data_IF_005602184635
#
_entry.id   IF_005602184635
#
_cell.length_a   1.000
_cell.length_b   1.000
_cell.length_c   1.000
_cell.angle_alpha   90.00
_cell.angle_beta   90.00
_cell.angle_gamma   90.00
#
_symmetry.space_group_name_H-M   'P 1'
#
loop_
_entity.id
_entity.type
_entity.pdbx_description
1 polymer ?
#
# COMPACT_ATOMS: atom_id res chain seq x y z
N UNK A 1 -13.79 13.09 -7.13
CA UNK A 1 -12.69 12.96 -6.66
C UNK A 1 -11.94 12.95 -8.35
N UNK A 2 -10.83 13.74 -8.02
CA UNK A 2 -9.52 13.37 -9.43
C UNK A 2 -9.16 11.74 -9.90
N UNK A 3 -8.86 11.28 -10.88
CA UNK A 3 -8.27 9.90 -11.05
C UNK A 3 -6.81 10.13 -10.57
N UNK A 4 -6.22 9.15 -10.16
CA UNK A 4 -5.13 9.03 -9.24
C UNK A 4 -4.40 8.93 -10.46
N UNK A 5 -3.40 9.56 -10.72
CA UNK A 5 -1.87 9.52 -11.71
C UNK A 5 -0.81 8.38 -11.20
N UNK A 6 -0.50 7.31 -12.19
CA UNK A 6 -0.05 6.31 -12.55
C UNK A 6 1.40 6.33 -13.16
N UNK A 7 1.96 5.99 -12.64
CA UNK A 7 3.29 6.16 -13.20
C UNK A 7 4.41 5.03 -13.14
N UNK A 8 4.75 4.16 -13.93
CA UNK A 8 5.93 2.76 -14.04
C UNK A 8 7.25 3.35 -14.26
N UNK A 9 8.26 3.66 -14.18
CA UNK A 9 9.76 3.30 -14.05
C UNK A 9 10.13 1.76 -14.44
N UNK A 10 10.30 1.76 -15.91
CA UNK A 10 10.81 0.57 -15.86
C UNK A 10 12.21 0.33 -15.73
N UNK A 11 13.00 1.04 -15.55
CA UNK A 11 14.16 0.97 -14.94
C UNK A 11 14.52 1.13 -13.93
N UNK A 12 13.76 1.40 -13.13
CA UNK A 12 13.75 0.67 -11.52
C UNK A 12 12.61 -0.38 -11.14
N UNK A 13 12.10 -1.07 -12.06
CA UNK A 13 11.03 -1.40 -11.86
C UNK A 13 10.13 -0.76 -10.40
N UNK A 14 9.71 0.30 -10.92
CA UNK A 14 8.67 1.28 -9.72
C UNK A 14 7.43 1.56 -10.05
N UNK A 15 6.52 1.49 -9.90
CA UNK A 15 5.23 2.31 -9.46
C UNK A 15 4.81 3.27 -8.74
N UNK A 16 4.83 4.44 -9.05
CA UNK A 16 4.73 5.85 -8.37
C UNK A 16 2.60 5.83 -8.60
N UNK A 17 1.98 6.04 -7.70
CA UNK A 17 0.46 6.19 -7.82
C UNK A 17 0.48 7.91 -6.68
N UNK A 18 0.28 8.92 -7.29
CA UNK A 18 -0.63 10.12 -6.94
C UNK A 18 -1.89 10.24 -6.59
N UNK A 19 -2.56 10.11 -5.17
CA UNK A 19 -3.77 10.58 -5.28
C UNK A 19 -3.97 11.82 -5.60
N UNK A 20 -3.13 12.93 -4.72
CA UNK A 20 -3.48 14.15 -4.62
C UNK A 20 -2.39 15.05 -5.03
N UNK A 21 -2.26 16.20 -5.70
CA UNK A 21 -0.81 16.51 -5.93
C UNK A 21 -0.42 17.52 -4.49
N UNK A 22 0.13 17.21 -4.26
CA UNK A 22 0.87 17.43 -2.71
C UNK A 22 2.75 17.67 -2.87
N UNK A 23 3.51 18.82 -2.15
CA UNK A 23 4.65 19.33 -2.32
C UNK A 23 5.13 18.64 -0.97
N UNK A 24 4.35 18.28 -0.02
CA UNK A 24 4.83 17.16 1.08
C UNK A 24 4.03 16.03 1.72
N UNK A 25 4.96 15.38 1.87
CA UNK A 25 4.29 13.94 2.13
C UNK A 25 5.42 13.24 2.96
N UNK A 26 4.81 12.76 4.27
CA UNK A 26 5.99 12.01 4.60
C UNK A 26 5.96 10.29 4.38
N UNK A 27 6.84 9.39 4.03
CA UNK A 27 6.73 8.29 3.72
C UNK A 27 6.89 7.15 4.85
N UNK A 28 5.56 6.53 4.42
CA UNK A 28 5.44 5.16 5.93
C UNK A 28 6.05 3.99 5.18
N UNK A 29 7.33 3.51 5.59
CA UNK A 29 7.18 2.11 4.93
C UNK A 29 6.37 1.18 5.55
N UNK A 30 5.70 0.59 5.16
CA UNK A 30 4.61 -0.68 4.90
C UNK A 30 5.56 -1.96 5.38
N UNK A 31 6.61 -2.28 4.00
CA UNK A 31 7.87 -3.39 3.80
C UNK A 31 8.66 -2.56 3.01
N UNK A 32 9.62 -3.72 2.42
CA UNK A 32 10.83 -3.25 1.63
C UNK A 32 10.09 -2.62 0.32
N UNK A 33 8.45 -3.04 0.06
CA UNK A 33 8.11 -3.38 -1.47
C UNK A 33 7.23 -2.43 -1.34
N UNK A 34 6.68 -1.47 -0.27
CA UNK A 34 5.68 -0.53 -0.60
C UNK A 34 5.74 0.13 0.57
N UNK A 35 5.78 1.76 -0.08
CA UNK A 35 5.78 3.11 0.69
C UNK A 35 4.61 3.78 0.79
N UNK A 36 3.96 3.96 1.65
CA UNK A 36 2.84 5.27 1.68
C UNK A 36 2.93 5.93 2.37
N UNK A 37 2.83 6.97 1.38
CA UNK A 37 2.83 8.89 1.30
C UNK A 37 1.51 9.06 1.94
N UNK A 38 1.57 9.55 3.27
CA UNK A 38 0.70 10.43 4.04
C UNK A 38 1.11 12.16 3.99
N UNK A 39 -0.02 12.91 4.20
CA UNK A 39 0.03 13.84 4.90
C UNK A 39 -0.51 14.04 6.29
N UNK A 40 0.57 14.41 6.67
CA UNK A 40 0.35 14.13 7.89
C UNK A 40 -0.64 15.35 8.90
N UNK A 41 -0.46 16.43 8.03
CA UNK A 41 -1.55 16.97 8.64
C UNK A 41 -3.02 17.08 8.52
N UNK A 42 -3.81 16.36 7.72
CA UNK A 42 -4.77 15.83 7.32
C UNK A 42 -5.00 14.77 7.62
N UNK A 43 -4.13 13.63 7.50
CA UNK A 43 -4.39 12.17 8.05
C UNK A 43 -4.48 11.90 6.87
N UNK A 44 -4.52 12.00 5.56
CA UNK A 44 -4.72 11.38 4.21
C UNK A 44 -3.56 10.49 3.71
N UNK A 45 -3.80 9.13 2.61
CA UNK A 45 -2.86 9.27 1.84
C UNK A 45 -2.93 10.06 0.82
N UNK A 46 -1.80 10.65 -0.12
CA UNK A 46 -1.42 11.07 -0.84
C UNK A 46 -0.66 10.31 -1.97
N UNK A 47 -0.68 9.46 -1.67
CA UNK A 47 0.03 8.31 -3.07
C UNK A 47 1.01 7.02 -2.36
N UNK A 48 1.38 5.98 -3.13
CA UNK A 48 1.73 4.63 -2.79
C UNK A 48 3.41 4.82 -3.56
N UNK A 49 4.40 4.24 -3.44
CA UNK A 49 5.60 3.89 -4.54
C UNK A 49 5.70 2.10 -4.13
N UNK A 50 5.52 1.53 -5.29
CA UNK A 50 5.68 0.17 -5.17
C UNK A 50 7.22 -0.30 -5.72
N UNK A 51 8.23 -0.38 -5.00
CA UNK A 51 8.92 -1.22 -5.77
C UNK A 51 8.90 -2.51 -5.78
N UNK A 52 9.82 -2.70 -6.66
CA UNK A 52 10.31 -4.22 -7.43
C UNK A 52 8.43 -4.67 -7.87
N UNK A 53 7.67 -3.48 -8.87
CA UNK A 53 6.39 -3.69 -9.15
C UNK A 53 6.12 -5.35 -10.27
N UNK A 54 6.81 -5.35 -11.21
CA UNK A 54 6.93 -6.84 -11.33
C UNK A 54 6.68 -7.78 -10.45
N UNK A 55 7.23 -8.10 -9.32
CA UNK A 55 7.20 -9.32 -8.19
C UNK A 55 5.89 -8.97 -7.47
N UNK A 56 5.41 -7.74 -6.77
CA UNK A 56 4.20 -7.57 -6.38
C UNK A 56 3.00 -7.94 -7.46
N UNK A 57 2.87 -7.56 -8.84
CA UNK A 57 1.79 -7.88 -9.64
C UNK A 57 2.05 -9.25 -10.06
N UNK A 58 3.08 -10.34 -9.88
CA UNK A 58 3.01 -11.65 -10.78
C UNK A 58 2.13 -12.26 -9.64
N UNK A 59 0.95 -13.13 -10.47
CA UNK A 59 0.49 -13.71 -9.75
C UNK A 59 1.33 -15.47 -9.33
N UNK A 60 0.68 -15.96 -8.70
CA UNK A 60 1.31 -17.28 -7.87
C UNK A 60 -0.39 -18.74 -8.52
N UNK A 61 0.52 -19.51 -8.10
CA UNK A 61 -0.76 -20.78 -8.44
C UNK A 61 -1.68 -20.35 -7.49
N UNK A 62 -1.70 -20.49 -6.36
CA UNK A 62 -2.76 -19.74 -5.18
C UNK A 62 -3.33 -18.01 -5.52
N UNK A 63 -3.25 -17.42 -6.41
CA UNK A 63 -3.51 -16.00 -6.63
C UNK A 63 -2.76 -14.90 -6.40
N UNK A 64 -2.90 -13.77 -6.11
CA UNK A 64 -2.24 -12.19 -6.06
C UNK A 64 -1.42 -12.59 -4.44
N UNK A 65 0.14 -12.29 -5.24
CA UNK A 65 1.03 -12.53 -4.21
C UNK A 65 0.61 -11.54 -3.00
N UNK A 66 0.72 -11.85 -1.43
CA UNK A 66 0.99 -11.12 -0.63
C UNK A 66 1.89 -10.75 0.47
N UNK A 67 2.48 -9.85 0.38
CA UNK A 67 3.20 -9.22 1.92
C UNK A 67 3.52 -9.25 2.99
N UNK A 68 3.68 -9.41 3.91
CA UNK A 68 3.64 -9.12 5.27
C UNK A 68 3.94 -7.31 5.46
N UNK A 69 3.06 -6.32 6.35
CA UNK A 69 3.12 -4.95 6.82
C UNK A 69 3.98 -5.10 7.94
N UNK A 70 5.03 -5.43 7.87
CA UNK A 70 6.16 -5.73 8.86
C UNK A 70 6.98 -3.91 8.90
N UNK A 71 6.56 -2.99 8.31
CA UNK A 71 7.03 -1.72 8.91
C UNK A 71 5.76 -1.00 9.82
N UNK A 72 4.81 -2.14 10.31
CA UNK A 72 3.79 -1.19 11.19
C UNK A 72 4.27 -1.79 12.31
N UNK A 73 4.97 -2.71 12.64
CA UNK A 73 5.71 -3.02 13.81
C UNK A 73 6.13 -1.85 14.52
N UNK A 74 7.08 -1.26 14.24
CA UNK A 74 7.69 0.00 14.87
C UNK A 74 7.30 0.94 15.08
N UNK A 75 5.81 0.96 14.10
CA UNK A 75 5.17 2.56 14.87
C UNK A 75 4.31 2.42 16.23
N UNK A 76 4.03 4.03 16.19
CA UNK A 76 3.60 4.36 17.49
C UNK A 76 1.86 3.94 17.41
N UNK A 77 1.34 2.99 18.58
CA UNK A 77 0.10 2.30 18.23
C UNK A 77 -1.25 3.64 17.39
N UNK A 78 -0.96 4.62 17.90
CA UNK A 78 -1.90 5.70 16.98
C UNK A 78 -1.67 5.70 15.42
N UNK A 79 -0.55 5.78 15.31
CA UNK A 79 -0.23 6.02 13.90
C UNK A 79 -0.24 4.28 12.82
N UNK A 80 -0.29 2.83 13.77
CA UNK A 80 -0.47 2.10 13.67
C UNK A 80 -1.90 1.58 13.21
N UNK A 81 -2.94 2.29 14.37
CA UNK A 81 -4.28 2.42 13.66
C UNK A 81 -4.52 2.85 12.24
N UNK A 82 -4.12 4.49 13.00
CA UNK A 82 -4.35 5.33 11.79
C UNK A 82 -4.46 4.72 10.01
N UNK A 83 -2.86 4.04 9.57
CA UNK A 83 -2.41 3.65 8.77
C UNK A 83 -3.37 2.27 8.19
N UNK A 84 -3.77 1.15 9.27
CA UNK A 84 -4.60 0.24 9.02
C UNK A 84 -5.96 0.78 8.66
N UNK A 85 -6.18 2.26 8.94
CA UNK A 85 -8.13 3.30 8.74
C UNK A 85 -7.37 2.93 7.34
N UNK A 86 -6.49 3.58 7.05
CA UNK A 86 -6.22 4.00 5.29
C UNK A 86 -6.07 3.56 4.38
N UNK A 87 -5.44 2.37 4.67
CA UNK A 87 -5.01 1.30 3.91
C UNK A 87 -6.42 0.35 3.79
N UNK A 88 -7.56 0.53 4.34
CA UNK A 88 -9.04 -0.04 4.65
C UNK A 88 -9.68 0.89 3.39
N UNK A 89 -9.46 2.19 3.32
CA UNK A 89 -10.00 3.30 2.35
C UNK A 89 -9.75 3.42 1.08
N UNK A 90 -10.68 3.77 0.14
CA UNK A 90 -10.38 4.18 -1.35
C UNK A 90 -9.22 6.03 -0.83
N UNK A 91 -8.78 6.30 -1.52
CA UNK A 91 -8.45 5.63 -2.91
C UNK A 91 -6.97 4.02 -2.61
N UNK A 92 -6.46 4.12 -1.45
CA UNK A 92 -5.90 3.34 -1.55
C UNK A 92 -6.07 1.51 -0.91
N UNK A 93 -7.25 1.14 -0.71
CA UNK A 93 -8.00 0.06 -1.02
C UNK A 93 -8.55 -0.39 -2.55
N UNK A 94 -8.26 0.65 -3.27
CA UNK A 94 -8.56 0.33 -4.99
C UNK A 94 -7.48 -0.42 -5.32
N UNK A 95 -5.97 -0.18 -4.77
CA UNK A 95 -5.02 -0.59 -5.17
C UNK A 95 -4.10 -1.55 -4.17
N UNK A 96 -4.23 -1.50 -3.00
CA UNK A 96 -3.94 -2.16 -2.06
C UNK A 96 -5.02 -2.78 -1.26
N UNK A 97 -4.91 -4.48 -1.25
CA UNK A 97 -6.41 -4.93 -0.47
C UNK A 97 -5.49 -5.49 0.97
N UNK A 98 -5.76 -5.33 1.89
CA UNK A 98 -5.70 -5.41 3.12
C UNK A 98 -5.95 -7.07 3.21
N UNK A 99 -5.55 -7.84 3.81
CA UNK A 99 -6.30 -9.23 4.79
C UNK A 99 -4.92 -9.86 5.89
N UNK A 100 -5.43 -10.39 6.77
CA UNK A 100 -4.52 -11.23 7.55
C UNK A 100 -4.11 -12.47 7.56
N UNK A 101 -3.09 -12.82 7.99
CA UNK A 101 -2.55 -13.81 7.64
C UNK A 101 -2.39 -14.18 9.25
N UNK A 102 -3.22 -15.19 9.74
CA UNK A 102 -3.58 -16.23 11.18
C UNK A 102 -3.03 -17.58 11.78
N UNK A 103 -1.29 -17.54 11.56
CA UNK A 103 -0.22 -18.94 11.88
C UNK A 103 -1.34 -19.69 13.00
N UNK A 104 -2.01 -19.11 14.06
CA UNK A 104 -2.28 -19.31 15.27
C UNK A 104 -3.85 -18.66 15.56
N UNK A 105 -4.87 -18.97 16.96
CA UNK A 105 -5.75 -18.27 17.03
C UNK A 105 -5.26 -16.75 17.37
N UNK A 106 -4.20 -16.87 18.10
CA UNK A 106 -3.85 -15.71 18.70
C UNK A 106 -3.07 -14.67 18.29
N UNK A 107 -2.63 -14.90 16.81
CA UNK A 107 -1.70 -14.39 16.20
C UNK A 107 -2.25 -13.82 14.62
N UNK A 108 -2.11 -12.25 14.38
CA UNK A 108 -2.73 -12.13 13.27
C UNK A 108 -1.22 -10.75 12.70
N UNK A 109 -0.80 -11.31 11.78
CA UNK A 109 0.24 -10.54 11.17
C UNK A 109 -0.73 -10.00 9.66
N UNK A 110 -0.63 -8.73 9.49
CA UNK A 110 -1.50 -7.86 8.70
C UNK A 110 -0.57 -8.31 7.70
N UNK A 111 -1.47 -8.73 6.02
CA UNK A 111 -0.81 -8.56 4.75
C UNK A 111 -1.32 -8.05 3.71
N UNK A 112 -0.47 -7.20 2.65
CA UNK A 112 -1.08 -6.69 1.77
C UNK A 112 -0.90 -7.33 0.44
N UNK A 113 -2.05 -7.15 -0.71
CA UNK A 113 -1.89 -7.94 -2.22
C UNK A 113 -1.95 -6.84 -2.60
N UNK A 114 -1.22 -6.62 -3.80
CA UNK A 114 -1.65 -5.36 -4.95
C UNK A 114 -3.16 -6.02 -5.49
N UNK A 115 -3.89 -4.90 -6.49
CA UNK A 115 -5.27 -5.20 -6.55
C UNK A 115 -4.87 -4.84 -8.18
N UNK A 116 -5.40 -5.38 -8.95
CA UNK A 116 -5.48 -5.73 -10.33
C UNK A 116 -6.26 -4.23 -10.69
N UNK A 117 -5.78 -3.19 -11.28
CA UNK A 117 -5.77 -1.88 -11.87
C UNK A 117 -6.74 -2.15 -13.06
N UNK A 118 -7.94 -1.69 -12.00
CA UNK A 118 -9.11 -1.64 -12.80
C UNK A 118 -8.57 -1.11 -14.08
N UNK A 119 -8.89 -1.96 -15.48
CA UNK A 119 -9.34 -1.09 -16.50
C UNK A 119 -10.17 0.06 -16.67
N UNK A 120 -10.04 1.48 -16.56
CA UNK A 120 -11.09 2.20 -16.73
C UNK A 120 -11.56 1.62 -18.18
N UNK A 121 -13.14 1.16 -18.14
CA UNK A 121 -13.69 0.80 -19.52
C UNK A 121 -13.97 1.98 -20.02
#
# INVERSE_FOLDING_TARGET
MLAPTVDYDSESDTLYVAFEPTESATGIELNDHILLRLDKERGRAVGLTLFEYSVLAQHTELGPRSFPLTGLEDLAPHLHELILEILQQPPVSNFLRLSAYTPSSTESIPIAALQPLAKAA
#
